data_IF_182987640148
#
_entry.id   IF_182987640148
#
_cell.length_a   1.000
_cell.length_b   1.000
_cell.length_c   1.000
_cell.angle_alpha   90.00
_cell.angle_beta   90.00
_cell.angle_gamma   90.00
#
_symmetry.space_group_name_H-M   'P 1'
#
loop_
_entity.id
_entity.type
_entity.pdbx_description
1 polymer ?
#
# COMPACT_ATOMS: atom_id res chain seq x y z
N UNK A 1 20.88 -17.83 -2.17
CA UNK A 1 21.30 -19.07 -0.71
C UNK A 1 20.81 -20.24 -1.12
N UNK A 2 21.76 -21.24 -1.10
CA UNK A 2 21.61 -22.85 -1.03
C UNK A 2 21.47 -23.48 0.37
N UNK A 3 21.67 -22.83 1.40
CA UNK A 3 21.91 -23.64 2.50
C UNK A 3 21.08 -22.82 3.65
N UNK A 4 19.98 -23.50 4.54
CA UNK A 4 19.18 -22.41 5.78
C UNK A 4 20.68 -22.05 6.50
N UNK A 5 19.97 -20.52 7.07
CA UNK A 5 21.05 -20.19 7.85
C UNK A 5 20.02 -19.52 8.92
N UNK A 6 20.79 -19.05 10.34
CA UNK A 6 19.91 -18.62 11.46
C UNK A 6 19.24 -17.72 11.09
N UNK A 7 19.82 -15.94 10.67
CA UNK A 7 19.12 -14.97 10.44
C UNK A 7 18.10 -15.12 9.50
N UNK A 8 18.41 -15.98 8.19
CA UNK A 8 16.87 -16.13 7.54
C UNK A 8 15.40 -16.84 8.07
N UNK A 9 15.85 -17.92 9.23
CA UNK A 9 15.14 -18.67 9.69
C UNK A 9 14.86 -17.36 10.90
N UNK A 10 15.35 -16.66 11.51
CA UNK A 10 14.98 -15.78 12.59
C UNK A 10 14.15 -14.55 12.00
N UNK A 11 14.09 -14.12 10.71
CA UNK A 11 13.31 -13.18 10.46
C UNK A 11 12.04 -13.76 9.64
N UNK A 12 11.95 -14.82 8.89
CA UNK A 12 10.80 -15.56 8.83
C UNK A 12 9.92 -16.12 10.25
N UNK A 13 10.17 -16.30 11.72
CA UNK A 13 9.76 -16.42 12.35
C UNK A 13 8.95 -15.24 12.96
N UNK A 14 10.03 -14.07 12.82
CA UNK A 14 9.37 -12.03 13.42
C UNK A 14 8.56 -12.35 12.67
N UNK A 15 8.18 -12.45 11.36
CA UNK A 15 7.27 -12.28 10.71
C UNK A 15 5.90 -13.34 10.62
N UNK A 16 6.37 -14.48 10.74
CA UNK A 16 5.15 -15.84 10.97
C UNK A 16 4.38 -14.51 12.17
N UNK A 17 4.97 -14.24 13.29
CA UNK A 17 4.38 -13.66 14.58
C UNK A 17 3.69 -12.35 14.54
N UNK A 18 4.45 -11.48 13.91
CA UNK A 18 4.10 -10.25 13.37
C UNK A 18 3.01 -9.88 12.51
N UNK A 19 2.75 -10.81 11.87
CA UNK A 19 1.90 -10.73 10.81
C UNK A 19 0.42 -10.77 11.31
N UNK A 20 -0.91 -10.36 11.09
CA UNK A 20 -2.13 -10.66 11.74
C UNK A 20 -2.69 -12.28 11.56
N UNK A 21 -3.49 -12.58 12.58
CA UNK A 21 -3.81 -13.64 12.48
C UNK A 21 -3.06 -14.91 13.25
N UNK A 22 -3.82 -15.70 13.93
CA UNK A 22 -3.56 -16.64 15.17
C UNK A 22 -3.18 -18.18 13.76
N UNK A 23 -3.40 -18.74 13.19
CA UNK A 23 -3.06 -19.17 11.95
C UNK A 23 -2.01 -19.71 11.73
N UNK A 24 -0.93 -21.01 11.89
CA UNK A 24 -0.06 -21.25 11.20
C UNK A 24 0.48 -20.75 10.18
N UNK A 25 1.62 -20.08 9.95
CA UNK A 25 2.24 -19.47 9.14
C UNK A 25 3.39 -19.91 8.48
N UNK A 26 3.76 -19.47 7.33
CA UNK A 26 5.13 -19.05 6.76
C UNK A 26 5.73 -18.28 6.48
N UNK A 27 6.89 -17.98 5.71
CA UNK A 27 7.45 -16.50 4.95
C UNK A 27 8.89 -17.18 4.08
N UNK A 28 8.75 -16.42 2.63
CA UNK A 28 9.64 -16.87 2.03
C UNK A 28 10.07 -15.19 1.54
N UNK A 29 11.29 -15.38 1.70
CA UNK A 29 12.12 -13.97 1.55
C UNK A 29 12.62 -13.34 0.23
N UNK A 30 12.20 -12.34 -0.64
CA UNK A 30 13.02 -12.00 -2.19
C UNK A 30 13.87 -10.18 -1.64
N UNK A 31 13.93 -9.91 -3.32
CA UNK A 31 14.92 -8.95 -2.90
C UNK A 31 13.87 -7.52 -2.91
N UNK A 32 13.15 -7.52 -3.98
CA UNK A 32 12.10 -6.63 -3.85
C UNK A 32 10.61 -6.73 -3.71
N UNK A 33 9.54 -5.54 -3.26
CA UNK A 33 8.43 -5.71 -3.43
C UNK A 33 7.45 -5.96 -4.73
N UNK A 34 8.19 -6.09 -5.70
CA UNK A 34 7.60 -6.24 -6.88
C UNK A 34 8.11 -7.99 -6.54
N UNK A 35 9.24 -8.27 -6.63
CA UNK A 35 9.61 -10.26 -6.59
C UNK A 35 8.52 -10.71 -5.26
N UNK A 36 8.26 -10.14 -4.03
CA UNK A 36 7.36 -10.74 -3.03
C UNK A 36 5.56 -10.89 -4.04
N UNK A 37 5.71 -9.32 -4.39
CA UNK A 37 4.02 -9.57 -5.30
C UNK A 37 3.81 -10.88 -6.18
N UNK A 38 4.43 -11.14 -7.33
CA UNK A 38 5.37 -11.71 -8.14
C UNK A 38 4.90 -13.22 -7.58
N UNK A 39 5.38 -13.74 -6.79
CA UNK A 39 5.62 -14.97 -5.77
C UNK A 39 3.93 -14.94 -5.01
N UNK A 40 3.77 -14.06 -4.58
CA UNK A 40 2.14 -14.21 -3.60
C UNK A 40 1.25 -14.39 -4.26
N UNK A 41 1.25 -14.15 -5.90
CA UNK A 41 0.20 -14.13 -7.10
C UNK A 41 0.51 -15.43 -7.65
N UNK A 42 1.57 -16.22 -7.77
CA UNK A 42 2.86 -17.69 -7.97
C UNK A 42 1.80 -18.31 -7.31
N UNK A 43 1.89 -18.04 -5.60
CA UNK A 43 1.62 -19.22 -4.86
C UNK A 43 -0.08 -19.47 -4.96
N UNK A 44 -0.74 -18.40 -4.66
CA UNK A 44 -2.37 -18.31 -4.93
C UNK A 44 -2.53 -19.31 -6.07
N UNK A 45 -2.52 -19.51 -7.40
CA UNK A 45 -2.57 -19.70 -8.70
C UNK A 45 -2.20 -21.10 -8.26
N UNK A 46 -1.09 -21.48 -7.71
CA UNK A 46 -0.34 -23.39 -7.65
C UNK A 46 -1.45 -23.61 -6.44
N UNK A 47 -1.84 -22.89 -5.17
CA UNK A 47 -2.98 -23.66 -4.32
C UNK A 47 -4.09 -23.43 -4.90
N UNK A 48 -4.69 -22.47 -5.37
CA UNK A 48 -5.98 -22.81 -6.06
C UNK A 48 -6.49 -23.48 -7.37
N UNK A 49 -5.09 -23.76 -8.17
CA UNK A 49 -5.33 -24.26 -9.64
C UNK A 49 -6.34 -23.26 -10.86
N UNK A 50 -5.93 -22.15 -10.08
CA UNK A 50 -7.17 -21.02 -11.09
C UNK A 50 -6.24 -20.13 -11.72
N UNK A 51 -6.13 -19.22 -12.44
CA UNK A 51 -4.99 -18.76 -13.55
C UNK A 51 -5.32 -16.97 -13.11
N UNK A 52 -6.54 -16.44 -13.10
CA UNK A 52 -7.21 -15.05 -13.38
C UNK A 52 -6.81 -14.05 -11.36
N UNK A 53 -6.50 -13.04 -11.72
CA UNK A 53 -6.11 -11.92 -10.17
C UNK A 53 -6.47 -10.80 -10.62
N UNK A 54 -7.46 -10.57 -9.72
CA UNK A 54 -7.72 -8.79 -9.65
C UNK A 54 -7.11 -7.83 -8.72
N UNK A 55 -6.61 -6.58 -9.26
CA UNK A 55 -6.27 -6.05 -9.02
C UNK A 55 -7.21 -4.39 -8.67
N UNK A 56 -7.19 -3.85 -8.12
CA UNK A 56 -7.85 -2.58 -8.24
C UNK A 56 -7.55 -1.64 -8.64
N UNK A 57 -8.81 -0.21 -8.95
CA UNK A 57 -8.31 0.78 -9.60
C UNK A 57 -7.58 2.04 -8.56
N UNK A 58 -6.53 2.62 -9.26
CA UNK A 58 -5.63 3.44 -8.61
C UNK A 58 -4.67 2.36 -7.47
N UNK A 59 -4.50 1.34 -8.02
CA UNK A 59 -3.44 0.15 -7.35
C UNK A 59 -2.07 0.54 -8.11
N UNK A 60 -1.01 0.53 -7.02
CA UNK A 60 0.58 0.02 -7.48
C UNK A 60 1.09 -0.98 -6.97
N UNK A 61 1.26 -2.26 -7.79
CA UNK A 61 1.97 -3.11 -6.93
C UNK A 61 3.47 -3.74 -7.57
N UNK A 62 3.82 -2.45 -8.35
CA UNK A 62 5.43 -3.01 -8.85
C UNK A 62 5.77 -2.15 -10.18
N UNK A 63 6.89 -2.89 -10.93
CA UNK A 63 7.25 -2.06 -12.33
C UNK A 63 7.96 -3.36 -12.77
N UNK A 64 7.83 -4.29 -12.45
CA UNK A 64 7.83 -5.72 -13.27
C UNK A 64 6.84 -6.19 -14.25
N UNK A 65 7.03 -7.34 -15.35
CA UNK A 65 5.85 -7.91 -16.38
C UNK A 65 4.58 -7.76 -15.48
N UNK A 66 4.41 -8.62 -14.72
CA UNK A 66 3.05 -9.05 -13.76
C UNK A 66 2.86 -7.56 -13.05
N UNK A 67 3.63 -7.63 -12.26
CA UNK A 67 3.26 -6.28 -11.51
C UNK A 67 2.97 -4.67 -11.91
N UNK A 68 3.21 -4.67 -13.42
CA UNK A 68 2.45 -3.69 -14.52
C UNK A 68 1.21 -4.29 -14.90
N UNK A 69 0.87 -5.19 -14.60
CA UNK A 69 -0.40 -5.54 -15.35
C UNK A 69 -1.35 -5.66 -14.48
N UNK A 70 -0.96 -5.90 -12.93
CA UNK A 70 -1.64 -4.90 -11.52
C UNK A 70 -1.63 -3.84 -11.59
N UNK A 71 -0.54 -3.24 -11.39
CA UNK A 71 -0.70 -1.78 -11.20
C UNK A 71 -1.66 -0.69 -12.66
N UNK A 72 -2.33 0.12 -11.63
CA UNK A 72 -3.40 1.19 -12.75
C UNK A 72 -3.43 1.59 -13.44
N UNK A 73 -2.34 3.22 -12.87
CA UNK A 73 -2.18 4.28 -13.55
C UNK A 73 -0.56 3.96 -15.02
N UNK A 74 -1.33 4.52 -16.07
CA UNK A 74 -0.41 4.64 -17.00
C UNK A 74 1.00 4.89 -17.26
N UNK A 75 0.81 6.22 -17.37
CA UNK A 75 1.89 6.83 -16.92
C UNK A 75 2.12 7.33 -15.65
N UNK A 76 3.42 7.41 -14.96
CA UNK A 76 4.58 6.76 -16.02
C UNK A 76 5.38 5.49 -16.16
N UNK A 77 4.34 4.59 -14.70
CA UNK A 77 4.75 3.23 -14.93
C UNK A 77 5.13 2.01 -16.02
N UNK A 78 3.86 2.03 -16.66
CA UNK A 78 3.91 0.90 -18.00
C UNK A 78 3.36 1.41 -19.08
N UNK A 79 3.00 2.67 -19.56
CA UNK A 79 3.36 3.73 -20.85
C UNK A 79 4.19 3.23 -21.76
N UNK A 80 4.33 2.34 -23.09
CA UNK A 80 5.42 1.75 -23.79
C UNK A 80 5.89 0.63 -23.56
N UNK A 81 5.75 -0.18 -22.32
CA UNK A 81 6.32 -1.39 -21.65
C UNK A 81 5.62 -2.63 -21.99
N UNK A 82 4.46 -2.50 -22.67
CA UNK A 82 3.90 -3.50 -23.18
C UNK A 82 4.18 -4.95 -23.93
N UNK A 83 4.40 -5.83 -24.01
CA UNK A 83 2.69 -6.60 -23.64
C UNK A 83 3.02 -6.97 -22.34
N UNK A 84 1.94 -6.94 -21.71
CA UNK A 84 1.62 -7.52 -19.70
C UNK A 84 1.22 -8.90 -20.29
N UNK A 85 1.53 -9.01 -18.38
CA UNK A 85 1.17 -11.02 -18.41
C UNK A 85 -0.49 -10.52 -18.19
N UNK A 86 -1.20 -11.74 -18.85
CA UNK A 86 -2.32 -12.24 -18.64
C UNK A 86 -3.05 -12.64 -17.93
N UNK A 87 -4.45 -12.55 -17.94
CA UNK A 87 -5.36 -13.04 -16.23
C UNK A 87 -4.96 -11.91 -15.28
N UNK A 88 -5.06 -10.41 -15.96
CA UNK A 88 -5.37 -9.98 -14.54
C UNK A 88 -5.96 -8.81 -14.89
N UNK A 89 -7.11 -8.79 -14.04
CA UNK A 89 -8.58 -7.96 -14.11
C UNK A 89 -8.74 -7.10 -13.18
N UNK A 90 -9.13 -6.08 -13.72
CA UNK A 90 -9.28 -4.68 -12.80
C UNK A 90 -10.68 -4.69 -11.85
N UNK A 91 -10.75 -4.20 -10.66
CA UNK A 91 -12.21 -3.68 -10.28
C UNK A 91 -12.24 -2.17 -9.71
N UNK A 92 -13.23 -1.57 -9.30
CA UNK A 92 -13.46 -0.24 -8.92
C UNK A 92 -12.99 -0.37 -7.56
N UNK A 93 -11.60 0.26 -6.79
CA UNK A 93 -11.56 0.56 -5.29
C UNK A 93 -12.54 1.43 -4.65
N UNK A 94 -13.29 1.63 -3.09
CA UNK A 94 -13.84 2.43 -2.44
C UNK A 94 -12.85 3.51 -2.63
N UNK A 95 -12.99 4.60 -2.77
CA UNK A 95 -12.78 5.81 -3.06
C UNK A 95 -13.64 7.40 -2.28
N UNK A 96 -14.11 7.16 -0.84
CA UNK A 96 -15.12 8.21 -0.77
C UNK A 96 -15.05 9.28 -0.85
N UNK A 97 -14.17 9.74 -1.05
CA UNK A 97 -14.04 11.69 -1.72
C UNK A 97 -14.50 11.77 -3.29
N UNK A 98 -14.30 10.54 -3.83
CA UNK A 98 -14.55 10.18 -4.78
C UNK A 98 -15.85 10.10 -5.68
N UNK A 99 -16.72 8.83 -4.80
CA UNK A 99 -17.56 7.93 -5.35
C UNK A 99 -18.65 7.90 -4.00
N UNK A 100 -18.47 8.51 -2.69
CA UNK A 100 -19.12 8.90 -2.23
C UNK A 100 -20.21 7.64 -1.51
N UNK A 101 -19.48 6.75 -1.96
CA UNK A 101 -19.97 4.87 -1.34
C UNK A 101 -19.80 5.22 0.14
N UNK A 102 -20.52 4.19 0.48
CA UNK A 102 -20.22 3.52 1.89
C UNK A 102 -19.38 2.23 1.45
N UNK A 103 -18.55 1.65 2.41
CA UNK A 103 -17.56 0.38 2.03
C UNK A 103 -18.54 -0.72 1.46
N UNK A 104 -19.98 -0.91 1.92
CA UNK A 104 -20.53 -2.08 1.39
C UNK A 104 -21.17 -1.65 0.19
N UNK A 105 -21.44 -0.88 0.07
CA UNK A 105 -22.36 -0.33 -1.83
C UNK A 105 -20.77 -0.43 -2.37
N UNK A 106 -19.67 0.20 -2.32
CA UNK A 106 -18.16 -0.06 -2.86
C UNK A 106 -17.53 -1.46 -3.01
N UNK A 107 -18.03 -2.17 -2.39
CA UNK A 107 -17.38 -3.52 -2.20
C UNK A 107 -18.59 -4.45 -2.61
N UNK A 108 -20.08 -4.11 -2.84
CA UNK A 108 -20.98 -4.91 -3.80
C UNK A 108 -20.60 -4.80 -5.28
N UNK A 109 -20.67 -3.44 -5.65
CA UNK A 109 -19.99 -2.61 -6.99
C UNK A 109 -18.79 -3.60 -7.52
N UNK A 110 -17.24 -3.68 -6.58
CA UNK A 110 -16.08 -4.30 -6.99
C UNK A 110 -16.76 -5.92 -7.11
N UNK A 111 -17.50 -6.33 -6.38
CA UNK A 111 -17.81 -8.02 -6.88
C UNK A 111 -18.50 -7.83 -7.91
N UNK A 112 -19.39 -6.93 -8.35
CA UNK A 112 -20.49 -7.47 -9.01
C UNK A 112 -19.36 -7.36 -10.68
N UNK A 113 -18.53 -6.60 -10.68
CA UNK A 113 -17.77 -6.06 -11.69
C UNK A 113 -16.73 -7.74 -11.79
N UNK A 114 -16.22 -8.16 -10.56
CA UNK A 114 -15.59 -9.38 -10.54
C UNK A 114 -15.94 -10.51 -11.17
N UNK A 115 -17.65 -10.60 -10.74
CA UNK A 115 -18.42 -11.64 -11.27
C UNK A 115 -18.59 -11.77 -12.54
N UNK A 116 -18.68 -10.68 -13.20
CA UNK A 116 -18.62 -10.47 -14.44
C UNK A 116 -18.23 -10.60 -15.44
N UNK A 117 -16.67 -10.20 -15.19
CA UNK A 117 -15.52 -10.49 -16.33
C UNK A 117 -15.00 -11.66 -15.88
N UNK A 118 -14.90 -12.03 -14.56
CA UNK A 118 -13.89 -13.41 -14.30
C UNK A 118 -15.27 -14.74 -13.88
N UNK A 119 -15.37 -14.09 -12.92
CA UNK A 119 -16.39 -15.07 -12.01
C UNK A 119 -15.70 -15.96 -11.00
N UNK A 120 -16.04 -16.31 -9.78
CA UNK A 120 -15.11 -16.54 -8.71
C UNK A 120 -14.97 -17.73 -9.10
N UNK A 121 -15.24 -18.66 -9.78
CA UNK A 121 -14.66 -20.10 -10.25
C UNK A 121 -13.31 -20.33 -10.91
N UNK A 122 -12.96 -18.91 -11.81
CA UNK A 122 -12.17 -18.72 -12.19
C UNK A 122 -10.86 -18.13 -11.86
N UNK A 123 -11.12 -17.16 -10.24
CA UNK A 123 -10.44 -16.28 -9.65
C UNK A 123 -9.37 -16.99 -8.25
N UNK A 124 -7.84 -16.69 -8.66
CA UNK A 124 -6.93 -17.49 -8.42
C UNK A 124 -6.85 -16.36 -6.99
N UNK A 125 -7.19 -15.23 -6.65
CA UNK A 125 -6.55 -14.19 -6.01
C UNK A 125 -7.25 -12.98 -6.11
N UNK A 126 -7.65 -12.14 -5.10
CA UNK A 126 -7.84 -10.55 -5.04
C UNK A 126 -6.51 -9.79 -4.45
N UNK A 127 -5.90 -9.34 -4.82
CA UNK A 127 -4.81 -8.17 -4.38
C UNK A 127 -4.90 -6.82 -4.21
N UNK A 128 -5.02 -6.55 -3.18
CA UNK A 128 -5.33 -4.79 -2.72
C UNK A 128 -4.25 -4.50 -1.35
N UNK A 129 -3.87 -3.37 -1.77
CA UNK A 129 -2.96 -2.01 -0.61
C UNK A 129 -3.98 -1.54 0.45
N UNK A 130 -3.86 -1.58 1.68
CA UNK A 130 -4.84 -1.84 2.61
C UNK A 130 -5.33 -0.41 2.72
N UNK A 131 -4.27 0.64 2.24
CA UNK A 131 -3.90 2.01 2.18
C UNK A 131 -3.68 2.25 0.47
N UNK A 132 -3.81 3.06 -0.40
CA UNK A 132 -3.69 2.60 -1.53
C UNK A 132 -2.62 3.73 -1.53
N UNK A 133 -1.25 3.27 -1.49
CA UNK A 133 0.12 3.97 -1.83
C UNK A 133 0.24 5.58 -2.80
N UNK A 134 0.68 4.88 -4.25
CA UNK A 134 1.03 5.41 -4.86
C UNK A 134 -0.13 6.12 -5.59
N UNK A 135 -1.41 5.62 -5.93
CA UNK A 135 -2.91 5.76 -5.85
C UNK A 135 -3.38 6.98 -5.17
N UNK A 136 -2.81 7.63 -3.83
CA UNK A 136 -2.87 8.91 -3.41
C UNK A 136 -3.08 8.70 -2.14
N UNK A 137 -2.64 7.48 -1.08
CA UNK A 137 -3.25 7.77 0.63
C UNK A 137 -4.65 7.50 0.33
N UNK A 138 -5.23 6.80 -0.62
CA UNK A 138 -6.51 6.24 -0.30
C UNK A 138 -7.13 5.59 0.47
N UNK A 139 -7.29 6.03 1.85
CA UNK A 139 -8.24 5.46 2.73
C UNK A 139 -9.68 4.92 2.44
N UNK A 140 -9.81 3.64 2.32
CA UNK A 140 -11.05 2.94 1.97
C UNK A 140 -12.36 3.09 2.77
N UNK A 141 -13.37 3.07 2.61
CA UNK A 141 -14.67 3.31 3.26
C UNK A 141 -14.39 2.14 4.38
N UNK A 142 -15.39 2.40 5.83
CA UNK A 142 -15.04 1.11 6.52
C UNK A 142 -16.11 0.41 6.07
N UNK A 143 -15.62 -1.12 6.43
CA UNK A 143 -16.01 -2.38 5.68
C UNK A 143 -15.77 -2.62 4.41
N UNK A 144 -15.22 -2.13 3.51
CA UNK A 144 -15.16 -2.63 2.37
C UNK A 144 -14.13 -3.83 2.00
N UNK A 145 -12.89 -3.58 2.85
CA UNK A 145 -11.53 -4.33 3.01
C UNK A 145 -12.35 -5.59 3.78
N UNK A 146 -13.67 -6.04 4.59
CA UNK A 146 -13.91 -6.81 5.10
C UNK A 146 -14.74 -7.50 4.13
N UNK A 147 -15.76 -6.49 3.72
CA UNK A 147 -16.69 -7.57 2.45
C UNK A 147 -15.77 -8.00 1.46
N UNK A 148 -14.64 -7.40 0.91
CA UNK A 148 -14.00 -8.16 -0.10
C UNK A 148 -13.41 -9.08 0.50
N UNK A 149 -12.78 -9.52 1.56
CA UNK A 149 -11.89 -10.78 2.47
C UNK A 149 -13.04 -11.82 2.66
N UNK A 150 -14.39 -11.54 3.41
CA UNK A 150 -15.31 -12.21 3.48
C UNK A 150 -15.96 -13.01 2.30
N UNK A 151 -16.07 -12.36 1.40
CA UNK A 151 -16.15 -12.62 -0.44
C UNK A 151 -15.41 -13.53 -0.48
N UNK A 152 -13.95 -13.50 -0.06
CA UNK A 152 -12.57 -14.07 -0.90
C UNK A 152 -12.66 -15.40 0.03
N UNK A 153 -13.06 -15.38 1.37
CA UNK A 153 -13.22 -16.63 1.78
C UNK A 153 -14.56 -17.53 1.58
N UNK A 154 -15.35 -16.99 1.40
CA UNK A 154 -16.87 -17.38 0.87
C UNK A 154 -16.66 -18.63 -0.41
N UNK A 155 -15.68 -17.80 -1.35
CA UNK A 155 -15.59 -18.37 -3.09
C UNK A 155 -14.04 -19.30 -3.13
N UNK A 156 -13.61 -19.45 -1.77
CA UNK A 156 -11.95 -20.12 -1.97
C UNK A 156 -10.78 -19.11 -2.80
N UNK A 157 -11.02 -18.16 -2.81
CA UNK A 157 -10.05 -16.62 -3.50
C UNK A 157 -9.07 -16.29 -2.63
N UNK A 158 -7.98 -16.30 -2.94
CA UNK A 158 -6.74 -16.03 -1.78
C UNK A 158 -7.00 -14.36 -1.96
N UNK A 159 -6.81 -13.89 -0.61
CA UNK A 159 -6.86 -12.59 -0.11
C UNK A 159 -5.52 -12.58 -0.33
N UNK A 160 -4.84 -11.21 -0.81
CA UNK A 160 -3.52 -10.56 -1.02
C UNK A 160 -3.44 -8.99 -0.54
N UNK A 161 -2.93 -9.22 0.72
CA UNK A 161 -2.82 -7.65 1.16
C UNK A 161 -0.99 -7.23 0.99
N UNK A 162 -0.85 -6.53 -0.03
CA UNK A 162 -0.06 -5.91 0.09
C UNK A 162 0.14 -4.74 0.67
N UNK A 163 1.24 -4.86 1.84
CA UNK A 163 1.70 -4.34 2.91
C UNK A 163 2.71 -3.75 2.42
N UNK A 164 3.76 -3.46 1.56
CA UNK A 164 4.93 -2.81 0.77
C UNK A 164 5.38 -1.75 1.21
N UNK A 165 4.06 -0.81 0.89
CA UNK A 165 4.01 1.08 2.05
C UNK A 165 3.21 1.03 3.32
N UNK A 166 2.44 0.10 4.28
CA UNK A 166 1.49 0.35 5.04
C UNK A 166 1.89 -0.40 5.97
N UNK A 167 2.80 -1.41 5.79
CA UNK A 167 3.51 -2.21 6.92
C UNK A 167 4.86 -1.30 7.80
N UNK A 168 5.04 -2.05 8.74
CA UNK A 168 6.29 -1.68 9.88
C UNK A 168 6.04 -0.27 10.29
N UNK A 169 4.66 -0.12 11.26
CA UNK A 169 4.16 1.05 11.96
C UNK A 169 3.85 2.24 11.44
N UNK A 170 3.87 2.45 10.00
CA UNK A 170 3.97 3.91 8.95
C UNK A 170 2.65 4.27 8.97
N UNK A 171 1.87 3.30 9.54
CA UNK A 171 -0.11 3.72 9.57
C UNK A 171 -0.07 3.83 10.93
N UNK A 172 0.65 3.71 12.13
CA UNK A 172 0.33 3.51 13.43
C UNK A 172 -0.20 2.42 14.16
N UNK A 173 -0.29 1.16 13.52
CA UNK A 173 -0.33 -0.23 13.44
C UNK A 173 1.03 -1.09 12.87
N UNK A 174 1.74 -2.29 13.39
CA UNK A 174 2.37 -2.64 12.60
C UNK A 174 2.36 -3.04 11.22
N UNK A 175 0.81 -3.63 11.04
CA UNK A 175 0.14 -3.77 9.63
C UNK A 175 -1.33 -2.94 9.63
N UNK A 176 -0.78 -2.23 8.35
CA UNK A 176 -2.36 -1.71 8.06
C UNK A 176 -3.46 -2.32 7.75
N UNK A 177 -3.42 -3.81 7.87
CA UNK A 177 -4.25 -4.58 7.88
C UNK A 177 -5.19 -4.66 9.31
N UNK A 178 -4.55 -4.48 10.22
CA UNK A 178 -4.96 -4.15 11.42
C UNK A 178 -5.61 -3.15 12.09
N UNK A 179 -5.74 -1.95 11.15
CA UNK A 179 -6.63 -1.12 11.37
C UNK A 179 -8.48 -0.82 10.83
N UNK A 180 -7.53 -2.72 9.72
CA UNK A 180 -9.16 -2.34 9.08
C UNK A 180 -9.96 -3.79 10.04
N UNK A 181 -9.81 -4.23 11.00
CA UNK A 181 -9.66 -6.24 11.57
C UNK A 181 -9.71 -7.30 10.31
N UNK A 182 -9.19 -7.09 9.67
CA UNK A 182 -8.97 -8.10 8.68
C UNK A 182 -7.83 -8.59 8.94
N UNK A 183 -8.17 -10.31 8.25
CA UNK A 183 -6.70 -10.94 8.49
C UNK A 183 -6.58 -12.16 7.46
N UNK A 184 -5.68 -11.53 5.72
CA UNK A 184 -5.62 -11.58 4.62
C UNK A 184 -4.85 -12.97 4.72
N UNK A 185 -5.01 -13.94 3.82
CA UNK A 185 -4.26 -15.25 3.86
C UNK A 185 -2.45 -15.11 3.22
N UNK A 186 -2.40 -14.25 2.23
CA UNK A 186 -1.11 -13.78 2.09
C UNK A 186 -0.96 -12.14 2.22
N UNK A 187 0.40 -12.01 3.23
CA UNK A 187 0.57 -10.21 3.13
C UNK A 187 2.14 -10.32 2.00
N UNK A 188 2.46 -9.23 1.11
CA UNK A 188 3.43 -9.19 1.06
C UNK A 188 4.21 -7.68 1.52
N UNK A 189 5.43 -7.95 2.05
CA UNK A 189 6.18 -6.76 2.79
C UNK A 189 7.66 -6.73 2.20
N UNK A 190 7.99 -5.01 2.31
CA UNK A 190 9.00 -4.77 1.73
C UNK A 190 9.79 -3.30 2.28
N UNK A 191 10.24 -2.21 1.57
CA UNK A 191 10.24 -1.17 1.74
C UNK A 191 11.22 -1.14 3.38
N UNK A 192 10.56 -0.68 4.42
CA UNK A 192 10.41 -0.56 5.74
C UNK A 192 11.51 -1.77 6.16
N UNK A 193 10.81 -2.90 5.63
CA UNK A 193 11.66 -4.35 6.82
C UNK A 193 12.87 -4.01 6.81
N UNK A 194 14.11 -3.54 6.53
CA UNK A 194 15.29 -4.22 6.48
C UNK A 194 15.90 -2.50 6.66
N UNK A 195 15.49 -1.69 7.05
CA UNK A 195 15.84 -0.05 7.47
C UNK A 195 16.93 0.46 5.93
N UNK A 196 16.58 0.26 4.81
CA UNK A 196 16.89 0.64 3.61
C UNK A 196 17.44 -0.39 2.73
N UNK A 197 18.23 -1.64 2.95
CA UNK A 197 18.60 -2.53 2.93
C UNK A 197 17.48 -3.41 1.47
N UNK A 198 17.96 -3.80 0.73
CA UNK A 198 16.58 -4.93 -0.10
C UNK A 198 16.79 -5.68 0.57
N UNK A 199 15.24 -6.04 1.25
CA UNK A 199 14.51 -7.30 1.43
C UNK A 199 12.69 -7.52 0.97
N UNK A 200 12.59 -8.28 0.91
CA UNK A 200 11.29 -8.18 0.72
C UNK A 200 10.22 -9.42 1.32
N UNK A 201 9.15 -9.62 1.77
CA UNK A 201 8.94 -11.07 1.56
C UNK A 201 7.28 -11.26 1.27
N UNK A 202 6.88 -13.03 1.19
CA UNK A 202 5.39 -13.12 1.09
C UNK A 202 5.42 -14.17 2.59
N UNK A 203 4.42 -13.49 3.49
CA UNK A 203 4.06 -14.11 4.70
C UNK A 203 2.47 -14.51 4.62
N UNK A 204 2.48 -16.05 5.00
CA UNK A 204 0.53 -16.11 4.56
C UNK A 204 0.33 -17.89 5.45
N UNK A 205 -0.38 -18.21 5.16
CA UNK A 205 -1.46 -19.60 5.75
C UNK A 205 0.01 -20.38 5.70
N UNK A 206 0.33 -21.45 6.12
CA UNK A 206 1.06 -22.15 6.03
C UNK A 206 0.41 -23.18 4.77
N UNK A 207 -0.55 -23.55 4.45
CA UNK A 207 -1.31 -24.64 3.72
C UNK A 207 -1.13 -23.62 2.49
N UNK A 208 -0.93 -22.11 2.23
CA UNK A 208 -1.35 -21.64 0.93
C UNK A 208 0.16 -21.97 0.49
N UNK A 209 1.27 -21.63 1.49
CA UNK A 209 2.28 -21.13 1.49
C UNK A 209 2.98 -22.48 1.39
N UNK A 210 2.66 -24.16 1.15
CA UNK A 210 3.20 -25.12 1.25
C UNK A 210 2.54 -25.59 -0.11
N UNK A 211 1.86 -24.95 -0.62
CA UNK A 211 1.53 -25.11 -2.54
C UNK A 211 2.62 -25.63 -2.61
N UNK A 212 3.49 -24.33 -2.57
CA UNK A 212 4.79 -24.11 -3.77
C UNK A 212 5.28 -25.42 -3.74
N UNK A 213 5.83 -26.17 -4.63
CA UNK A 213 6.53 -27.25 -4.61
C UNK A 213 8.41 -27.26 -4.37
N UNK A 214 9.52 -27.95 -4.11
CA UNK A 214 10.97 -28.05 -3.90
C UNK A 214 10.90 -27.24 -4.84
N UNK A 215 11.68 -26.07 -4.88
CA UNK A 215 12.39 -25.22 -6.06
C UNK A 215 11.44 -24.54 -6.85
N UNK A 216 10.28 -24.97 -6.23
CA UNK A 216 9.15 -23.38 -7.27
C UNK A 216 9.52 -22.21 -6.99
N UNK A 217 9.85 -21.51 -5.20
CA UNK A 217 10.01 -20.52 -5.04
C UNK A 217 11.64 -20.43 -4.77
N UNK A 218 12.53 -18.80 -5.37
CA UNK A 218 13.55 -19.10 -5.03
C UNK A 218 14.41 -17.20 -5.80
N UNK A 219 15.15 -16.81 -5.54
CA UNK A 219 16.14 -15.94 -5.62
C UNK A 219 17.30 -16.12 -5.04
N UNK A 220 18.29 -15.46 -5.70
CA UNK A 220 19.90 -16.19 -5.25
C UNK A 220 20.39 -15.01 -4.32
N UNK A 221 20.01 -13.98 -4.07
CA UNK A 221 20.41 -13.50 -2.85
C UNK A 221 18.77 -12.67 -1.81
N UNK A 222 17.55 -13.57 -2.28
CA UNK A 222 16.60 -13.17 -1.08
C UNK A 222 16.85 -13.85 0.33
N UNK A 223 16.78 -13.02 1.29
CA UNK A 223 17.05 -13.60 2.38
C UNK A 223 18.35 -13.61 3.03
N UNK A 224 19.04 -12.34 2.02
CA UNK A 224 20.69 -12.17 2.28
C UNK A 224 21.23 -11.67 3.76
N UNK A 225 22.19 -12.28 3.94
CA UNK A 225 22.61 -12.33 5.60
C UNK A 225 22.58 -10.71 5.94
N UNK A 226 23.46 -10.21 5.37
CA UNK A 226 23.39 -8.39 5.49
C UNK A 226 21.80 -7.57 5.95
N UNK A 227 20.91 -8.36 4.99
CA UNK A 227 19.50 -7.30 5.07
C UNK A 227 18.70 -8.12 6.14
N UNK A 228 19.11 -9.57 6.32
CA UNK A 228 18.29 -10.35 7.27
C UNK A 228 18.81 -9.59 9.03
N UNK A 229 20.00 -9.35 8.84
CA UNK A 229 20.54 -8.93 10.29
C UNK A 229 19.37 -7.40 10.41
N UNK A 230 20.04 -6.62 9.20
CA UNK A 230 19.01 -5.37 9.59
C UNK A 230 17.78 -5.41 9.85
N UNK A 231 16.68 -6.51 8.95
CA UNK A 231 15.33 -6.53 9.10
C UNK A 231 15.41 -7.03 10.66
N UNK A 232 16.10 -7.99 11.66
CA UNK A 232 16.43 -8.12 12.72
C UNK A 232 16.27 -7.11 13.67
N UNK A 233 16.95 -6.14 13.61
CA UNK A 233 17.73 -4.91 14.23
C UNK A 233 15.89 -3.83 13.94
N UNK A 234 15.91 -3.67 12.58
CA UNK A 234 14.68 -2.74 12.41
C UNK A 234 13.58 -3.32 13.19
N UNK A 235 13.21 -4.71 13.00
CA UNK A 235 11.55 -5.21 14.03
C UNK A 235 12.01 -5.08 15.28
N UNK A 236 13.15 -5.21 16.05
CA UNK A 236 13.35 -5.23 17.21
C UNK A 236 13.27 -3.17 17.86
N UNK A 237 13.54 -2.74 17.14
CA UNK A 237 13.02 -1.12 16.94
C UNK A 237 11.59 -0.95 16.91
N UNK A 238 10.84 -1.63 15.95
CA UNK A 238 9.62 -1.45 15.57
C UNK A 238 8.66 -1.80 17.15
N UNK A 239 9.49 -2.65 17.51
CA UNK A 239 8.50 -3.21 18.63
C UNK A 239 9.24 -2.38 20.15
N UNK A 240 10.12 -2.06 20.41
CA UNK A 240 10.84 -1.31 21.66
C UNK A 240 10.85 0.28 21.72
N UNK A 241 10.61 0.72 20.27
CA UNK A 241 11.07 2.02 20.41
C UNK A 241 10.19 3.08 20.49
N UNK A 242 8.42 2.13 20.38
CA UNK A 242 7.48 3.23 20.32
C UNK A 242 6.99 3.78 18.96
N UNK A 243 8.00 2.94 17.95
CA UNK A 243 7.53 3.79 16.65
C UNK A 243 5.90 3.66 16.45
N UNK A 244 5.11 2.83 16.89
CA UNK A 244 3.18 2.91 16.67
C UNK A 244 2.66 4.05 17.55
N UNK A 245 3.22 3.99 18.20
CA UNK A 245 2.75 6.14 18.75
C UNK A 245 3.71 7.40 18.39
N UNK A 246 4.80 7.31 18.16
CA UNK A 246 5.07 8.13 17.32
C UNK A 246 4.58 8.59 15.77
N UNK A 247 4.04 7.05 15.27
CA UNK A 247 3.72 7.28 13.67
C UNK A 247 2.43 8.37 13.66
N UNK A 248 1.37 7.76 14.98
CA UNK A 248 0.20 8.39 15.49
C UNK A 248 0.34 9.77 15.89
N UNK A 249 1.19 10.37 16.52
CA UNK A 249 1.61 11.46 16.95
C UNK A 249 2.08 12.53 15.41
N UNK A 250 2.93 12.38 14.66
CA UNK A 250 3.17 12.57 13.44
C UNK A 250 2.06 12.67 12.71
N UNK A 251 1.07 11.56 12.58
CA UNK A 251 -0.02 11.66 11.78
C UNK A 251 -1.26 13.11 12.46
N UNK A 252 -1.35 13.52 13.54
CA UNK A 252 -1.94 14.04 14.42
C UNK A 252 -1.30 15.68 14.22
N UNK A 253 -0.16 14.71 14.10
CA UNK A 253 0.53 16.86 13.70
C UNK A 253 0.23 17.71 12.29
N UNK A 254 0.29 16.33 11.23
CA UNK A 254 -0.25 16.50 10.10
C UNK A 254 -1.45 16.71 9.55
N UNK A 255 -2.31 15.89 10.14
CA UNK A 255 -3.75 15.99 9.96
C UNK A 255 -4.32 17.80 10.68
N UNK A 256 -3.84 18.04 12.05
CA UNK A 256 -4.00 19.36 12.62
C UNK A 256 -3.49 20.89 11.33
N UNK A 257 -2.44 20.28 11.18
CA UNK A 257 -1.89 21.39 9.92
C UNK A 257 -2.60 22.00 8.76
N UNK A 258 -2.47 20.36 7.78
CA UNK A 258 -3.42 20.36 7.05
C UNK A 258 -4.29 20.45 6.97
N UNK A 259 -5.86 20.14 7.99
CA UNK A 259 -7.08 20.33 7.96
C UNK A 259 -7.37 21.69 8.20
N UNK A 260 -6.28 22.35 8.98
CA UNK A 260 -5.96 24.29 8.67
C UNK A 260 -5.86 24.85 7.42
N UNK A 261 -5.61 24.45 6.71
CA UNK A 261 -5.09 25.00 5.65
C UNK A 261 -5.86 24.91 4.24
N UNK A 262 -6.75 23.22 4.64
CA UNK A 262 -8.11 22.55 3.93
C UNK A 262 -9.15 23.83 4.55
N UNK A 263 -9.73 24.17 5.57
CA UNK A 263 -10.43 25.28 5.91
C UNK A 263 -10.45 26.57 5.51
N UNK A 264 -9.13 26.76 4.90
CA UNK A 264 -8.83 28.05 4.83
C UNK A 264 -8.35 28.38 3.42
N UNK A 265 -8.53 27.12 2.41
CA UNK A 265 -8.07 27.06 1.07
C UNK A 265 -9.28 25.79 0.37
N UNK A 266 -9.95 26.82 -0.88
CA UNK A 266 -10.88 26.01 -0.96
C UNK A 266 -10.21 25.02 -2.02
N UNK A 267 -9.40 24.62 -2.79
CA UNK A 267 -8.05 24.26 -3.85
C UNK A 267 -7.99 23.09 -3.20
N UNK A 268 -7.90 23.16 -1.62
CA UNK A 268 -7.66 21.36 -0.67
C UNK A 268 -8.79 21.14 -0.75
N UNK A 269 -9.29 19.77 -1.49
CA UNK A 269 -9.90 19.14 -1.09
C UNK A 269 -10.47 18.01 -0.48
N UNK A 270 -9.20 17.55 -0.25
CA UNK A 270 -9.43 16.89 0.96
C UNK A 270 -8.20 16.28 1.82
N UNK A 271 -7.81 16.37 3.42
CA UNK A 271 -7.04 15.89 3.69
C UNK A 271 -7.20 14.27 4.30
N UNK A 272 -6.31 13.02 3.78
CA UNK A 272 -6.65 11.45 4.49
C UNK A 272 -5.22 11.29 4.60
N UNK A 273 -5.58 9.57 5.43
CA UNK A 273 -4.00 9.40 5.98
C UNK A 273 -4.53 8.60 7.35
N UNK A 274 -4.09 7.89 7.77
CA UNK A 274 -3.32 7.12 8.51
C UNK A 274 -2.49 7.22 9.19
N UNK A 275 -1.82 7.42 10.65
CA UNK A 275 -0.57 7.44 10.93
C UNK A 275 0.26 8.33 10.46
N UNK A 276 1.30 8.28 10.21
CA UNK A 276 2.36 9.36 9.29
C UNK A 276 2.29 9.13 8.09
N UNK A 277 1.42 8.71 7.44
CA UNK A 277 0.94 8.70 5.82
C UNK A 277 -0.55 9.12 5.65
N UNK A 278 0.05 10.41 5.31
CA UNK A 278 -0.70 11.75 4.74
C UNK A 278 -1.09 12.18 3.90
N UNK A 279 -2.44 12.71 3.14
CA UNK A 279 -2.11 13.25 1.72
C UNK A 279 -3.11 14.52 1.78
N UNK A 280 -2.56 15.29 0.94
CA UNK A 280 -3.78 16.23 0.00
C UNK A 280 -4.18 16.25 -1.19
N UNK A 281 -5.39 16.80 -1.46
CA UNK A 281 -5.39 15.95 -2.69
C UNK A 281 -6.11 17.55 -3.06
N UNK A 282 -5.47 18.00 -3.89
CA UNK A 282 -6.41 19.45 -4.54
C UNK A 282 -6.93 19.09 -5.60
N UNK A 283 -8.24 20.19 -5.59
CA UNK A 283 -9.20 20.00 -6.82
C UNK A 283 -9.28 22.06 -7.05
N UNK A 284 -10.25 21.92 -8.55
CA UNK A 284 -10.65 23.17 -8.40
C UNK A 284 -11.67 23.61 -8.01
N UNK A 285 -11.78 24.45 -7.08
CA UNK A 285 -12.85 25.12 -6.77
C UNK A 285 -14.43 25.15 -7.50
N UNK A 286 -15.36 24.81 -6.79
CA UNK A 286 -16.78 25.10 -7.42
C UNK A 286 -16.90 24.16 -9.04
N UNK A 287 -15.77 23.26 -8.96
CA UNK A 287 -16.16 21.78 -10.43
C UNK A 287 -17.35 20.66 -9.10
N UNK A 288 -17.78 20.34 -9.71
CA UNK A 288 -18.34 18.99 -9.56
C UNK A 288 -18.49 17.89 -10.70
N UNK A 289 -18.59 16.40 -10.55
CA UNK A 289 -18.78 15.67 -11.89
C UNK A 289 -18.97 14.44 -11.01
N UNK A 290 -20.08 13.77 -11.64
CA UNK A 290 -20.10 12.33 -10.85
C UNK A 290 -19.21 11.26 -10.59
N UNK A 291 -17.29 11.98 -10.63
CA UNK A 291 -16.41 11.52 -10.02
C UNK A 291 -15.89 12.33 -9.28
N UNK A 292 -16.54 13.00 -8.57
CA UNK A 292 -15.52 14.20 -7.44
C UNK A 292 -15.66 14.89 -8.31
N UNK A 293 -14.96 16.42 -7.05
CA UNK A 293 -14.51 17.37 -8.15
C UNK A 293 -13.35 17.22 -8.93
N UNK A 294 -13.16 18.34 -9.51
CA UNK A 294 -12.45 18.35 -10.58
C UNK A 294 -10.96 18.75 -10.42
N UNK A 295 -9.74 17.45 -10.28
CA UNK A 295 -8.61 17.13 -10.00
C UNK A 295 -7.71 18.74 -10.53
N UNK A 296 -6.78 19.15 -9.47
CA UNK A 296 -5.96 20.17 -10.37
C UNK A 296 -4.47 19.53 -9.96
N UNK A 297 -4.01 18.97 -10.95
CA UNK A 297 -2.36 18.44 -10.90
C UNK A 297 -1.59 19.89 -11.22
N UNK A 298 -1.69 20.23 -11.66
CA UNK A 298 -0.77 21.96 -12.30
C UNK A 298 -0.57 22.71 -10.72
N UNK A 299 -1.68 22.45 -9.90
CA UNK A 299 -1.59 23.30 -8.34
C UNK A 299 -0.65 22.48 -7.49
N UNK A 300 -0.97 20.99 -7.63
CA UNK A 300 0.19 19.94 -6.56
C UNK A 300 1.41 20.11 -7.45
N UNK A 301 1.50 19.96 -8.52
CA UNK A 301 3.31 20.56 -9.28
C UNK A 301 3.95 21.64 -9.12
N UNK A 302 2.52 22.78 -9.12
CA UNK A 302 3.42 23.84 -8.34
C UNK A 302 3.90 24.12 -7.09
N UNK A 303 3.28 23.20 -6.09
CA UNK A 303 2.95 23.39 -4.82
C UNK A 303 4.49 22.51 -4.16
N UNK A 304 4.55 21.81 -4.87
CA UNK A 304 5.53 20.46 -4.66
C UNK A 304 7.11 21.03 -5.01
N UNK A 305 6.79 21.58 -6.30
CA UNK A 305 8.41 22.48 -6.67
C UNK A 305 8.67 23.60 -5.85
N UNK A 306 7.78 24.24 -5.39
CA UNK A 306 8.29 25.10 -4.33
C UNK A 306 8.47 25.07 -3.24
N UNK A 307 7.99 24.01 -2.64
CA UNK A 307 8.34 23.39 -1.49
C UNK A 307 10.00 23.06 -1.62
N UNK A 308 10.09 22.64 -2.63
CA UNK A 308 11.73 21.91 -3.01
C UNK A 308 12.31 22.92 -3.32
N UNK A 309 11.83 24.32 -3.39
CA UNK A 309 13.18 25.22 -3.80
C UNK A 309 13.41 26.20 -2.44
N UNK A 310 12.69 25.64 -1.86
CA UNK A 310 12.61 26.28 -0.24
C UNK A 310 13.33 24.75 0.83
N UNK A 311 13.46 24.25 0.68
CA UNK A 311 14.26 22.98 0.94
C UNK A 311 13.60 22.10 1.65
N UNK A 312 11.75 21.50 1.21
CA UNK A 312 11.07 20.67 1.74
C UNK A 312 11.10 19.77 0.65
N UNK A 313 11.08 18.44 0.72
CA UNK A 313 10.93 17.52 -0.29
C UNK A 313 9.75 16.78 -0.06
N UNK A 314 8.54 17.34 -0.80
CA UNK A 314 7.54 16.63 -0.89
C UNK A 314 7.47 16.22 -2.29
N UNK A 315 6.40 15.08 -2.36
CA UNK A 315 6.15 14.31 -3.94
C UNK A 315 4.63 14.12 -4.45
N UNK A 316 4.91 14.72 -5.15
CA UNK A 316 2.98 13.89 -6.18
C UNK A 316 2.45 12.87 -6.58
N UNK A 317 1.65 12.29 -6.26
CA UNK A 317 0.81 10.90 -6.30
C UNK A 317 -0.40 11.08 -6.62
N UNK A 318 -1.31 10.21 -6.64
CA UNK A 318 -2.42 10.00 -7.53
C UNK A 318 -2.67 9.76 -8.27
N UNK A 319 -3.89 9.21 -9.45
CA UNK A 319 -3.87 8.55 -10.68
C UNK A 319 -3.95 10.08 -11.32
N UNK A 320 -4.37 11.06 -10.68
CA UNK A 320 -4.90 12.43 -11.44
C UNK A 320 -3.37 12.88 -11.37
N UNK A 321 -2.40 12.84 -10.51
CA UNK A 321 -1.28 13.82 -9.99
C UNK A 321 -1.39 14.99 -9.73
N UNK A 322 -2.76 15.32 -8.60
CA UNK A 322 -3.25 16.05 -7.93
C UNK A 322 -2.91 15.97 -6.15
N UNK A 323 -2.23 15.03 -6.14
CA UNK A 323 -1.90 14.71 -4.53
C UNK A 323 -1.03 15.03 -4.34
N UNK A 324 -0.09 15.41 -3.21
CA UNK A 324 1.05 15.23 -2.47
C UNK A 324 1.00 14.82 -1.05
N UNK A 325 1.54 14.09 -0.90
CA UNK A 325 1.88 13.03 -0.13
C UNK A 325 2.91 13.19 1.14
N UNK A 326 2.70 13.13 2.19
CA UNK A 326 4.05 13.41 3.29
C UNK A 326 3.62 12.16 3.65
N UNK A 327 5.38 11.72 4.06
CA UNK A 327 5.73 10.43 4.66
C UNK A 327 7.19 10.69 5.06
N UNK A 328 7.06 11.56 6.08
CA UNK A 328 8.02 11.79 7.12
C UNK A 328 8.84 10.51 7.51
N UNK A 329 10.34 10.92 7.94
CA UNK A 329 10.70 9.25 9.05
C UNK A 329 9.90 9.80 10.12
N UNK A 330 9.99 8.19 10.57
CA UNK A 330 9.17 8.03 12.29
C UNK A 330 10.15 8.46 13.51
N UNK A 331 11.52 9.39 12.70
CA UNK A 331 12.29 9.58 13.81
C UNK A 331 12.62 11.32 13.16
N UNK A 332 11.54 11.96 12.66
CA UNK A 332 11.56 13.12 12.16
C UNK A 332 11.77 13.60 13.47
N UNK A 333 12.30 15.29 13.78
CA UNK A 333 12.03 16.09 15.48
C UNK A 333 10.98 16.76 14.94
N UNK A 334 10.41 16.80 16.28
CA UNK A 334 9.10 17.84 15.95
C UNK A 334 9.32 19.29 15.41
N UNK A 335 10.02 19.76 15.60
CA UNK A 335 10.67 21.17 15.39
C UNK A 335 10.27 21.17 13.34
N UNK A 336 11.28 19.71 13.48
CA UNK A 336 11.92 20.20 11.50
C UNK A 336 9.95 19.40 10.67
N UNK A 337 9.08 18.44 11.37
CA UNK A 337 7.97 18.75 11.28
C UNK A 337 7.09 19.99 10.73
N UNK A 338 7.27 20.86 12.19
CA UNK A 338 6.76 22.00 11.86
C UNK A 338 7.07 22.94 10.96
N UNK A 339 8.50 23.36 11.18
CA UNK A 339 9.09 24.48 9.84
C UNK A 339 8.54 23.46 8.23
N UNK A 340 8.75 22.26 8.32
CA UNK A 340 8.30 21.28 6.91
C UNK A 340 6.95 22.02 6.79
N UNK A 341 5.80 21.81 7.49
CA UNK A 341 4.54 21.84 7.50
C UNK A 341 4.34 23.55 7.36
N UNK A 342 4.66 24.51 7.79
CA UNK A 342 5.11 25.93 7.36
C UNK A 342 5.35 26.11 6.66
N UNK A 343 6.82 25.59 5.78
CA UNK A 343 6.54 26.38 4.30
C UNK A 343 5.39 25.82 3.50
N UNK A 344 4.95 24.40 3.99
CA UNK A 344 3.46 23.89 2.53
C UNK A 344 2.91 25.14 3.15
N UNK A 345 2.36 25.54 3.90
CA UNK A 345 1.24 26.32 4.21
C UNK A 345 1.78 27.83 3.22
N UNK A 346 2.68 28.49 3.94
CA UNK A 346 3.48 29.60 3.53
C UNK A 346 3.49 29.41 1.61
N UNK A 347 3.65 28.20 0.91
CA UNK A 347 3.55 28.10 -0.46
C UNK A 347 2.62 28.35 -1.16
N UNK A 348 1.79 27.13 -0.35
CA UNK A 348 0.13 27.64 -0.74
C UNK A 348 -0.57 28.81 -0.49
N UNK A 349 -0.47 29.86 -0.20
CA UNK A 349 -1.04 31.07 0.64
C UNK A 349 -0.19 31.74 -0.92
N UNK A 350 1.07 31.63 -1.08
CA UNK A 350 1.90 32.34 -2.52
C UNK A 350 1.39 32.12 -3.75
N UNK A 351 0.73 31.19 -3.97
CA UNK A 351 0.55 30.37 -5.53
C UNK A 351 -1.11 31.06 -5.49
N UNK A 352 -1.71 31.79 -6.64
CA UNK A 352 -2.95 32.49 -6.87
C UNK A 352 -3.52 31.51 -7.81
#
# INVERSE_FOLDING_TARGET
MISPYEGYVAVAEALNRLTPGDHAKKSALFNSGAEAVENAVKIARKFTGRQAVVAFDHAYHGRTNLTMALTAKSMPYKSGFGPFAGEVYRAPVSYPFRDGLSGEEAAKRAISVIDKQVGAANLAAVIIEPILGEGGFIVPADGFLNAIADWCTANGVVFIADEVQTGFTRTGAMFASELFGIVPDLITTAKGIAGGLPLAAVTGRAEIMDAAHAGGLGGTYGGNPIACAAALAAIDAFETEGFIETAKSIGEALFARLTAIQEADARVGEVRGRGAMVAVEFVKPGTASSNGPEPDAALAGAVAKACIAQGVVVLTCGTYGNIIRFLPPLTIPDDLLAEGLDVVADVLAGIS
#
